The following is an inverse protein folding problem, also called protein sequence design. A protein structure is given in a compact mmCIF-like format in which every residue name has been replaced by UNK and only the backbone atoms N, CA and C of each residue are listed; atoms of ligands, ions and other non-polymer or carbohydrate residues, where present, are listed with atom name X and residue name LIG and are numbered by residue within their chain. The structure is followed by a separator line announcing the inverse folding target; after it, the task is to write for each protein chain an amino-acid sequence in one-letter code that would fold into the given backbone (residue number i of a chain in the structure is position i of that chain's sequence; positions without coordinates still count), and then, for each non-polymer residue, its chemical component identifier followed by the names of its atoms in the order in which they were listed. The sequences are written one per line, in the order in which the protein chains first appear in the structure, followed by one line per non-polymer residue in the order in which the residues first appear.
data_IF_203657746291
#
_entry.id   IF_203657746291
#
_cell.length_a   1.000
_cell.length_b   1.000
_cell.length_c   1.000
_cell.angle_alpha   90.00
_cell.angle_beta   90.00
_cell.angle_gamma   90.00
#
_symmetry.space_group_name_H-M   'P 1'
#
loop_
_entity.id
_entity.type
_entity.pdbx_description
1 polymer ?
#
# COMPACT_ATOMS: atom_id res chain seq x y z
N UNK A 1 8.95 -1.56 -9.59
CA UNK A 1 8.40 -2.80 -9.38
C UNK A 1 7.83 -3.40 -9.98
N UNK A 2 7.69 -5.03 -10.04
CA UNK A 2 6.74 -6.07 -10.16
C UNK A 2 5.30 -6.28 -9.75
N UNK A 3 4.56 -6.61 -10.42
CA UNK A 3 2.69 -7.01 -10.11
C UNK A 3 3.84 -8.04 -8.72
N UNK A 4 4.06 -9.08 -8.62
CA UNK A 4 4.61 -9.72 -7.80
C UNK A 4 5.31 -9.36 -6.02
N UNK A 5 6.19 -8.10 -6.65
CA UNK A 5 6.70 -7.21 -5.54
C UNK A 5 5.45 -6.77 -5.04
N UNK A 6 4.45 -6.12 -5.90
CA UNK A 6 3.68 -5.29 -5.32
C UNK A 6 2.64 -6.35 -4.02
N UNK A 7 2.14 -7.48 -4.89
CA UNK A 7 1.32 -8.24 -3.48
C UNK A 7 2.16 -8.58 -2.50
N UNK A 8 3.46 -9.08 -2.91
CA UNK A 8 3.90 -9.29 -1.34
C UNK A 8 3.93 -8.43 -0.63
N UNK A 9 4.02 -7.14 -1.08
CA UNK A 9 4.54 -6.07 0.09
C UNK A 9 2.94 -5.49 0.86
N UNK A 10 1.99 -5.55 -0.39
CA UNK A 10 0.80 -5.14 0.35
C UNK A 10 -0.05 -6.39 1.47
N UNK A 11 1.22 -8.23 1.09
CA UNK A 11 0.65 -8.75 2.04
C UNK A 11 1.24 -8.75 3.13
N UNK A 12 2.63 -7.86 3.44
CA UNK A 12 3.35 -8.07 4.88
C UNK A 12 3.08 -6.74 5.41
N UNK A 13 2.27 -6.07 4.91
CA UNK A 13 1.38 -4.74 5.27
C UNK A 13 0.48 -5.62 5.99
N UNK A 14 -0.24 -6.34 5.84
CA UNK A 14 -1.54 -6.97 6.33
C UNK A 14 -1.33 -7.67 7.63
N UNK A 15 -0.22 -8.52 7.41
CA UNK A 15 0.40 -9.46 8.00
C UNK A 15 0.94 -8.67 9.41
N UNK A 16 1.32 -7.29 9.21
CA UNK A 16 1.77 -6.14 10.01
C UNK A 16 3.79 -6.81 10.39
N UNK A 17 4.28 -7.46 9.14
CA UNK A 17 5.72 -7.68 9.20
C UNK A 17 6.02 -6.81 8.49
N UNK A 18 5.41 -5.63 8.28
CA UNK A 18 5.86 -4.24 7.72
C UNK A 18 4.81 -3.13 8.46
N UNK A 19 5.35 -2.30 9.46
CA UNK A 19 3.96 -1.20 9.99
C UNK A 19 4.24 -0.28 8.53
N UNK A 20 4.99 0.00 7.78
CA UNK A 20 4.87 0.71 6.43
C UNK A 20 5.62 0.30 5.52
N UNK A 21 4.97 0.83 4.34
CA UNK A 21 6.10 0.91 3.04
C UNK A 21 6.33 2.22 2.43
N UNK A 22 6.91 2.72 1.77
CA UNK A 22 6.86 4.00 0.57
C UNK A 22 7.17 3.47 -0.63
N UNK A 23 6.00 3.57 -1.34
CA UNK A 23 5.92 3.97 -2.95
C UNK A 23 6.48 4.90 -3.70
N UNK A 24 7.37 5.04 -4.58
CA UNK A 24 8.07 6.09 -5.19
C UNK A 24 6.55 6.14 -5.98
N UNK A 25 6.57 7.69 -6.40
CA UNK A 25 6.08 8.31 -7.67
C UNK A 25 6.08 7.04 -9.07
N UNK A 26 7.10 6.23 -9.26
CA UNK A 26 7.38 5.76 -10.15
C UNK A 26 6.24 4.34 -10.34
N UNK A 27 6.43 4.11 -9.41
CA UNK A 27 5.74 2.56 -9.12
C UNK A 27 4.26 2.56 -8.46
N UNK A 28 4.50 3.80 -8.08
CA UNK A 28 2.60 4.47 -7.64
C UNK A 28 1.34 3.57 -8.92
N UNK A 29 1.48 3.91 -10.04
CA UNK A 29 0.44 3.81 -10.60
C UNK A 29 0.34 1.94 -10.38
N UNK A 30 1.23 1.01 -10.74
CA UNK A 30 0.95 -0.24 -10.65
C UNK A 30 0.64 -0.71 -8.95
N UNK A 31 1.43 0.10 -8.13
CA UNK A 31 1.13 -0.22 -6.47
C UNK A 31 -0.34 -0.34 -6.10
N UNK A 32 -0.87 0.96 -6.51
CA UNK A 32 -2.58 0.83 -6.33
C UNK A 32 -3.19 0.37 -7.20
N UNK A 33 -2.67 -0.19 -8.33
CA UNK A 33 -3.62 -1.38 -9.42
C UNK A 33 -3.75 -2.69 -8.84
N UNK A 34 -2.36 -2.88 -7.97
CA UNK A 34 -2.51 -4.46 -7.62
C UNK A 34 -3.15 -4.13 -6.07
N UNK A 35 -3.14 -2.87 -5.32
CA UNK A 35 -4.28 -2.81 -4.02
C UNK A 35 -5.49 -2.62 -4.44
N UNK A 36 -5.63 -2.25 -5.21
CA UNK A 36 -7.54 -1.87 -5.65
C UNK A 36 -8.12 -3.30 -5.70
N UNK A 37 -7.24 -4.33 -6.20
CA UNK A 37 -7.52 -5.29 -6.58
C UNK A 37 -8.17 -6.83 -5.14
N UNK A 38 -7.14 -6.05 -4.14
CA UNK A 38 -7.41 -6.72 -3.17
C UNK A 38 -9.32 -6.50 -2.21
N UNK A 39 -9.80 -7.59 -1.38
CA UNK A 39 -10.70 -7.76 -1.04
C UNK A 39 -11.35 -6.53 0.11
N UNK A 40 -9.72 -6.59 0.86
CA UNK A 40 -9.69 -5.68 1.70
C UNK A 40 -9.20 -3.89 1.82
N UNK A 41 -8.62 -4.07 0.21
CA UNK A 41 -8.29 -2.63 -0.15
C UNK A 41 -8.54 -1.01 0.75
N UNK A 42 -10.10 -1.08 1.65
CA UNK A 42 -10.43 -0.11 2.06
C UNK A 42 -9.23 0.39 3.27
N UNK A 43 -9.32 -0.95 3.87
CA UNK A 43 -8.17 -1.04 5.16
C UNK A 43 -7.14 -0.57 4.82
N UNK A 44 -6.36 0.07 3.59
CA UNK A 44 -5.42 0.58 3.66
C UNK A 44 -5.01 2.17 3.36
N UNK A 45 -4.63 2.86 4.03
CA UNK A 45 -4.17 3.85 4.13
C UNK A 45 -3.10 4.27 3.19
N UNK A 46 -2.98 5.60 2.37
CA UNK A 46 -1.87 5.73 1.53
C UNK A 46 -2.24 7.49 1.77
N UNK A 47 -0.84 7.89 2.89
CA UNK A 47 0.03 8.86 3.45
C UNK A 47 0.50 9.90 1.87
N UNK A 48 0.27 10.64 1.28
CA UNK A 48 0.99 11.37 -0.04
C UNK A 48 2.22 12.12 1.13
N UNK A 49 3.23 12.14 0.16
CA UNK A 49 4.60 12.86 0.78
C UNK A 49 5.01 13.71 -0.32
N UNK A 50 5.74 14.41 -0.30
CA UNK A 50 6.61 15.49 -1.26
C UNK A 50 7.11 14.55 -2.52
N UNK A 51 7.34 15.18 -3.10
CA UNK A 51 7.70 14.62 -4.77
C UNK A 51 7.18 13.29 -5.30
N UNK A 52 5.61 12.97 -4.61
CA UNK A 52 4.89 12.19 -5.05
C UNK A 52 4.95 10.91 -4.61
N UNK A 53 5.57 10.65 -3.45
CA UNK A 53 5.83 8.99 -2.93
C UNK A 53 4.85 9.01 -2.14
N UNK A 54 4.30 7.96 -1.91
CA UNK A 54 3.33 7.41 -1.03
C UNK A 54 3.85 6.46 0.22
N UNK A 55 3.19 6.77 1.75
CA UNK A 55 3.76 5.86 2.57
C UNK A 55 2.30 5.04 2.54
N UNK A 56 2.11 3.86 3.01
CA UNK A 56 1.13 2.66 3.13
C UNK A 56 1.34 2.43 4.57
N UNK A 57 -0.19 2.45 4.98
CA UNK A 57 0.04 1.26 6.21
C UNK A 57 -1.54 0.57 6.54
N UNK A 58 -1.46 -0.34 6.93
CA UNK A 58 -2.64 -1.25 7.09
C UNK A 58 -3.69 -0.69 8.65
N UNK A 59 -4.54 -0.25 8.25
CA UNK A 59 -5.49 0.33 9.48
C UNK A 59 -6.97 -0.04 9.45
N UNK A 60 -7.40 -1.74 9.52
CA UNK A 60 -8.29 -2.24 9.99
C UNK A 60 -9.47 -1.72 10.69
N UNK A 61 -10.49 -1.40 10.52
CA UNK A 61 -11.59 -1.01 11.60
C UNK A 61 -11.25 0.25 11.45
N UNK A 62 -10.45 1.22 11.23
CA UNK A 62 -10.57 2.81 11.21
C UNK A 62 -12.22 3.34 10.79
N UNK A 63 -12.65 3.83 11.92
CA UNK A 63 -13.54 4.53 11.62
C UNK A 63 -12.94 6.31 11.96
N UNK A 64 -13.71 7.22 11.24
CA UNK A 64 -13.67 8.26 11.32
C UNK A 64 -14.23 9.25 12.65
#
# INVERSE_FOLDING_TARGET
MTNEEAASLIQKLRERELESYRVSKDDFLLFRAVLTKQEDFLSFRGNAQHRGDVIYTYEPGWTK
#
